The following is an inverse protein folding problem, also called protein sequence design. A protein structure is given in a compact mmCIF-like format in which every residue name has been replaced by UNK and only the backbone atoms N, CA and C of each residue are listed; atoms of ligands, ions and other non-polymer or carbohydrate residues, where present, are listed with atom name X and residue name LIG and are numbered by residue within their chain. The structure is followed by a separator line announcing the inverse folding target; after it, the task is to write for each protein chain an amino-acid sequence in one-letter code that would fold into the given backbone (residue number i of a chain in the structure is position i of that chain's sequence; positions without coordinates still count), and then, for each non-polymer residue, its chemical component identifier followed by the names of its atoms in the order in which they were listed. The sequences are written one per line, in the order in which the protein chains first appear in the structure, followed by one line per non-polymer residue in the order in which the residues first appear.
data_IF_576015467619
#
_entry.id   IF_576015467619
#
_cell.length_a   1.000
_cell.length_b   1.000
_cell.length_c   1.000
_cell.angle_alpha   90.00
_cell.angle_beta   90.00
_cell.angle_gamma   90.00
#
_symmetry.space_group_name_H-M   'P 1'
#
loop_
_entity.id
_entity.type
_entity.pdbx_description
1 polymer ?
#
# COMPACT_ATOMS: atom_id res chain seq x y z
N UNK A 1 26.53 -11.68 2.50
CA UNK A 1 25.39 -10.37 3.40
C UNK A 1 24.00 -10.95 2.21
N UNK A 2 22.88 -10.98 3.40
CA UNK A 2 21.88 -11.13 2.44
C UNK A 2 21.45 -9.90 2.00
N UNK A 3 20.81 -9.29 0.64
CA UNK A 3 20.12 -7.78 -0.12
C UNK A 3 18.88 -7.94 0.97
N UNK A 4 19.08 -6.41 1.06
CA UNK A 4 17.75 -6.19 1.63
C UNK A 4 16.51 -5.95 0.96
N UNK A 5 15.97 -6.49 2.00
CA UNK A 5 14.11 -6.82 1.54
C UNK A 5 13.59 -5.68 0.91
N UNK A 6 12.87 -5.33 -0.35
CA UNK A 6 12.26 -4.60 -0.69
C UNK A 6 11.07 -4.41 -0.61
N UNK A 7 9.88 -3.76 -0.04
CA UNK A 7 8.82 -3.52 0.43
C UNK A 7 8.26 -2.44 -0.71
N UNK A 8 6.88 -2.48 -0.71
CA UNK A 8 6.04 -1.22 -1.40
C UNK A 8 5.31 -1.09 -0.06
N UNK A 9 5.16 0.15 0.28
CA UNK A 9 3.51 0.31 0.92
C UNK A 9 2.61 1.19 0.45
N UNK A 10 1.72 1.43 -0.33
CA UNK A 10 0.46 2.04 -0.60
C UNK A 10 -0.41 2.84 0.37
N UNK A 11 -0.52 3.61 0.58
CA UNK A 11 -1.45 4.60 1.66
C UNK A 11 -0.63 5.05 2.70
N UNK A 12 0.91 4.59 2.59
CA UNK A 12 2.02 5.09 3.30
C UNK A 12 2.19 6.42 4.14
N UNK A 13 1.52 7.31 3.78
CA UNK A 13 1.06 8.61 4.05
C UNK A 13 0.06 8.67 5.03
N UNK A 14 -0.92 8.04 5.21
CA UNK A 14 -1.85 7.65 5.96
C UNK A 14 -1.03 7.39 7.55
N UNK A 15 -2.55 7.28 8.27
CA UNK A 15 -1.98 6.69 10.04
C UNK A 15 -1.29 5.36 9.97
N UNK A 16 -1.33 4.37 9.70
CA UNK A 16 -0.61 3.31 9.91
C UNK A 16 0.16 2.72 8.62
N UNK A 17 0.05 3.25 7.55
CA UNK A 17 0.65 3.54 6.52
C UNK A 17 2.05 3.73 7.07
N UNK A 18 2.03 4.60 7.75
CA UNK A 18 3.28 5.73 8.06
C UNK A 18 4.07 4.91 9.23
N UNK A 19 3.52 4.43 10.12
CA UNK A 19 3.89 3.64 11.15
C UNK A 19 4.92 2.33 10.87
N UNK A 20 4.00 1.74 9.70
CA UNK A 20 4.71 0.45 8.68
C UNK A 20 5.96 0.88 8.25
N UNK A 21 5.66 1.70 7.64
CA UNK A 21 7.00 2.23 6.84
C UNK A 21 8.25 2.19 7.66
N UNK A 22 8.04 3.14 8.85
CA UNK A 22 9.21 3.69 10.34
C UNK A 22 9.66 1.99 10.29
N UNK A 23 8.51 0.86 10.77
CA UNK A 23 8.51 -0.35 11.20
C UNK A 23 9.56 -1.10 10.42
N UNK A 24 9.17 -1.21 9.15
CA UNK A 24 9.91 -1.82 7.98
C UNK A 24 11.20 -1.25 7.84
N UNK A 25 11.32 -0.09 8.23
CA UNK A 25 12.98 0.25 7.68
C UNK A 25 13.94 0.12 8.78
N UNK A 26 12.83 -0.09 9.97
CA UNK A 26 14.13 -0.44 11.39
C UNK A 26 14.33 -2.09 11.41
N UNK A 27 14.04 -2.59 10.51
CA UNK A 27 14.57 -4.03 10.03
C UNK A 27 15.05 -4.41 8.96
N UNK A 28 15.83 -3.13 8.13
CA UNK A 28 16.40 -2.92 7.49
C UNK A 28 16.11 -3.45 5.61
N UNK A 29 14.41 -3.08 5.80
CA UNK A 29 13.82 -3.07 4.05
C UNK A 29 14.15 -1.65 3.58
N UNK A 30 14.62 -1.60 1.94
CA UNK A 30 13.96 -0.98 1.74
C UNK A 30 12.55 -0.15 1.19
N UNK A 31 12.12 0.54 1.36
CA UNK A 31 10.75 1.17 1.21
C UNK A 31 10.46 1.95 0.43
N UNK A 32 9.50 1.60 -0.94
CA UNK A 32 8.93 2.43 -1.46
C UNK A 32 7.10 3.05 -1.03
N UNK A 33 7.07 4.16 -0.50
CA UNK A 33 5.94 4.81 0.18
C UNK A 33 5.04 5.15 -1.30
N UNK A 34 4.27 4.84 -1.67
CA UNK A 34 3.51 5.25 -2.79
C UNK A 34 1.85 6.23 -2.46
N UNK A 35 1.41 7.07 -2.15
CA UNK A 35 0.48 7.73 -1.61
C UNK A 35 -0.13 9.08 -2.71
N UNK A 36 -1.08 9.24 -3.38
CA UNK A 36 -1.49 10.68 -3.61
C UNK A 36 -1.96 11.79 -2.99
N UNK A 37 -2.35 11.64 -1.59
CA UNK A 37 -2.64 12.78 -0.20
C UNK A 37 -3.87 13.32 -0.63
N UNK A 38 -4.73 12.34 -0.28
CA UNK A 38 -6.20 12.66 -0.75
C UNK A 38 -6.64 12.85 0.63
N UNK A 39 -5.91 12.08 1.92
CA UNK A 39 -5.87 11.84 3.09
C UNK A 39 -5.13 11.64 4.18
N UNK A 40 -3.44 11.48 3.47
CA UNK A 40 -2.58 10.93 3.54
C UNK A 40 -1.77 12.58 4.10
N UNK A 41 -0.71 12.59 4.75
CA UNK A 41 0.14 13.88 5.29
C UNK A 41 1.18 13.22 5.16
N UNK A 42 2.56 14.44 4.24
CA UNK A 42 3.65 14.45 4.41
C UNK A 42 4.16 14.41 5.72
N UNK A 43 4.02 15.18 6.65
CA UNK A 43 4.03 15.38 7.83
C UNK A 43 4.28 13.68 8.57
N UNK A 44 3.69 13.01 8.50
CA UNK A 44 3.76 11.06 8.82
C UNK A 44 4.98 10.82 8.63
N UNK A 45 5.73 11.30 7.10
CA UNK A 45 6.48 10.59 7.22
C UNK A 45 8.06 11.22 7.13
N UNK A 46 7.67 12.37 7.66
CA UNK A 46 8.91 13.06 8.75
C UNK A 46 10.47 12.13 9.32
N UNK A 47 9.84 10.98 9.73
CA UNK A 47 10.93 10.30 10.38
C UNK A 47 11.39 9.19 9.14
N UNK A 48 10.70 9.12 8.38
CA UNK A 48 11.34 7.81 6.92
C UNK A 48 11.95 8.40 6.55
N UNK A 49 11.37 9.02 5.81
CA UNK A 49 12.43 10.64 5.22
C UNK A 49 13.79 10.62 5.05
N UNK A 50 14.24 10.45 7.10
CA UNK A 50 15.49 10.31 7.17
C UNK A 50 16.65 9.12 6.80
N UNK A 51 15.60 7.81 6.41
CA UNK A 51 16.33 7.05 5.77
C UNK A 51 16.49 6.70 4.60
N UNK A 52 18.16 6.49 4.56
CA UNK A 52 18.22 6.75 3.09
C UNK A 52 17.57 5.28 2.00
N UNK A 53 17.01 4.14 2.77
CA UNK A 53 16.24 3.27 2.50
C UNK A 53 15.12 3.58 2.34
N UNK A 54 14.22 4.97 2.47
CA UNK A 54 12.96 4.95 2.16
C UNK A 54 13.03 5.89 0.34
N UNK A 55 11.79 6.03 0.27
CA UNK A 55 11.84 6.68 -1.10
C UNK A 55 10.09 6.83 -1.26
N UNK A 56 9.89 8.12 -1.12
CA UNK A 56 8.43 8.76 -1.35
C UNK A 56 7.83 8.85 -2.82
N UNK A 57 6.77 8.47 -3.38
CA UNK A 57 6.37 8.48 -4.76
C UNK A 57 4.91 8.94 -4.20
N UNK A 58 4.88 10.37 -4.97
CA UNK A 58 3.62 10.95 -5.24
C UNK A 58 2.70 10.37 -6.23
N UNK A 59 1.63 9.83 -5.79
CA UNK A 59 1.15 8.74 -7.12
C UNK A 59 -0.28 8.31 -6.64
N UNK A 60 -1.04 8.33 -7.62
CA UNK A 60 -2.28 7.12 -7.26
C UNK A 60 -2.55 5.55 -8.53
N UNK A 61 -2.42 4.74 -7.56
CA UNK A 61 -2.48 3.40 -7.69
C UNK A 61 -3.37 2.97 -8.56
N UNK A 62 -4.32 3.83 -8.34
CA UNK A 62 -5.36 3.45 -9.33
C UNK A 62 -5.18 3.73 -10.66
N UNK A 63 -3.83 4.31 -11.04
CA UNK A 63 -3.02 4.48 -12.50
C UNK A 63 -2.39 3.24 -12.44
N UNK A 64 -1.25 2.74 -13.58
CA UNK A 64 -0.34 1.54 -13.45
C UNK A 64 0.53 2.39 -12.82
N UNK A 65 1.23 1.52 -11.74
CA UNK A 65 2.67 1.71 -11.21
C UNK A 65 3.89 1.89 -11.91
N UNK A 66 4.59 3.46 -11.45
CA UNK A 66 5.64 2.94 -12.46
C UNK A 66 6.36 2.17 -12.12
N UNK A 67 7.29 1.67 -13.06
CA UNK A 67 8.37 0.67 -13.17
C UNK A 67 9.51 0.57 -11.74
N UNK A 68 9.08 0.26 -10.93
CA UNK A 68 9.65 -0.28 -10.03
C UNK A 68 10.62 -1.43 -9.65
N UNK A 69 11.82 -1.43 -8.93
CA UNK A 69 12.76 -2.39 -9.23
C UNK A 69 12.27 -3.78 -8.62
N UNK A 70 12.99 -4.77 -8.05
CA UNK A 70 12.41 -5.83 -7.43
C UNK A 70 11.66 -5.78 -5.85
N UNK A 71 10.37 -6.28 -6.04
CA UNK A 71 9.43 -6.28 -4.81
C UNK A 71 9.34 -7.76 -4.10
N UNK A 72 10.07 -7.34 -2.82
CA UNK A 72 9.42 -9.03 -1.98
C UNK A 72 8.03 -8.84 -1.23
N UNK A 73 7.47 -7.76 -1.15
CA UNK A 73 6.41 -7.31 -0.06
C UNK A 73 5.52 -6.26 -0.61
N UNK A 74 4.37 -6.21 -0.58
CA UNK A 74 3.77 -5.33 -1.25
C UNK A 74 2.28 -4.48 0.12
N UNK A 75 2.29 -3.94 0.65
CA UNK A 75 0.73 -3.89 1.86
C UNK A 75 0.16 -2.46 1.11
N UNK A 76 -1.01 -2.99 1.09
CA UNK A 76 -2.18 -1.95 0.29
C UNK A 76 -2.89 -1.45 1.66
N UNK A 77 -2.79 -0.05 1.90
CA UNK A 77 -3.26 0.81 3.01
C UNK A 77 -4.04 1.80 2.32
N UNK A 78 -3.91 1.92 1.34
CA UNK A 78 -4.37 2.86 0.60
C UNK A 78 -6.08 3.07 0.41
N UNK A 79 -6.69 3.55 1.12
CA UNK A 79 -8.32 4.03 0.90
C UNK A 79 -8.65 4.93 1.87
N UNK A 80 -9.78 5.79 1.15
CA UNK A 80 -10.30 6.73 2.78
C UNK A 80 -11.06 6.04 3.52
N UNK A 81 -10.54 5.98 5.16
CA UNK A 81 -10.96 4.99 5.67
C UNK A 81 -12.20 5.54 6.72
N UNK A 82 -12.33 6.47 7.14
CA UNK A 82 -13.00 7.13 7.86
C UNK A 82 -14.64 7.70 7.39
N UNK A 83 -15.40 7.79 8.14
CA UNK A 83 -17.04 7.75 7.66
C UNK A 83 -17.27 8.63 7.23
N UNK A 84 -16.83 10.63 7.09
CA UNK A 84 -16.32 11.46 6.45
C UNK A 84 -15.96 11.48 5.47
N UNK A 85 -14.84 10.90 5.33
CA UNK A 85 -13.63 11.03 3.82
C UNK A 85 -14.68 9.73 2.91
N UNK A 86 -15.03 9.17 3.10
CA UNK A 86 -16.40 7.98 2.18
C UNK A 86 -17.17 8.87 1.49
N UNK A 87 -18.05 9.44 2.44
CA UNK A 87 -18.99 10.24 1.93
C UNK A 87 -18.59 11.79 0.90
N UNK A 88 -17.14 11.80 1.41
CA UNK A 88 -16.62 12.95 0.88
C UNK A 88 -15.89 12.31 -0.78
N UNK A 89 -14.85 11.02 -0.84
CA UNK A 89 -14.70 10.32 -1.88
C UNK A 89 -14.82 9.13 -2.31
N UNK A 90 -16.58 8.98 -2.43
CA UNK A 90 -16.61 7.88 -2.76
C UNK A 90 -16.58 7.25 -4.00
N UNK A 91 -16.19 7.91 -4.92
CA UNK A 91 -16.02 7.53 -6.51
C UNK A 91 -14.29 6.93 -6.09
N UNK A 92 -13.50 7.75 -5.87
CA UNK A 92 -11.81 7.55 -5.33
C UNK A 92 -12.06 6.43 -4.14
N UNK A 93 -12.64 6.26 -3.38
CA UNK A 93 -13.36 4.54 -2.36
C UNK A 93 -13.55 3.73 -3.24
N UNK A 94 -14.41 3.81 -4.39
CA UNK A 94 -14.34 2.55 -4.97
C UNK A 94 -13.69 2.22 -6.03
N UNK A 95 -12.84 2.80 -6.52
CA UNK A 95 -11.74 2.65 -7.86
C UNK A 95 -10.66 2.21 -6.99
N UNK A 96 -10.22 2.99 -5.66
CA UNK A 96 -9.15 2.68 -5.32
C UNK A 96 -9.16 1.10 -4.76
N UNK A 97 -9.98 0.75 -3.85
CA UNK A 97 -10.14 -0.50 -3.34
C UNK A 97 -10.64 -2.20 -4.53
N UNK A 98 -10.48 -1.08 -6.22
CA UNK A 98 -11.05 -1.70 -7.30
C UNK A 98 -10.15 -2.10 -8.23
N UNK A 99 -10.06 -0.71 -9.32
CA UNK A 99 -8.85 -0.97 -9.94
C UNK A 99 -7.46 -0.73 -9.54
N UNK A 100 -7.37 -0.11 -8.13
CA UNK A 100 -5.74 0.15 -7.71
C UNK A 100 -5.70 -1.39 -6.81
N UNK A 101 -6.49 -2.05 -6.32
CA UNK A 101 -6.08 -3.38 -6.01
C UNK A 101 -5.41 -4.25 -7.42
N UNK A 102 -6.50 -4.76 -8.00
CA UNK A 102 -6.52 -5.03 -9.27
C UNK A 102 -5.14 -4.80 -9.91
N UNK A 103 -4.22 -3.53 -10.23
CA UNK A 103 -3.60 -2.59 -10.35
C UNK A 103 -2.34 -3.44 -9.37
N UNK A 104 -2.25 -3.17 -8.64
CA UNK A 104 -1.31 -3.77 -7.68
C UNK A 104 -0.85 -5.47 -7.51
N UNK A 105 -1.75 -5.96 -7.60
CA UNK A 105 -2.40 -7.64 -7.55
C UNK A 105 -1.10 -7.53 -9.08
N UNK A 106 -1.36 -7.23 -9.86
CA UNK A 106 -0.55 -7.29 -11.67
C UNK A 106 0.82 -7.42 -11.31
N UNK A 107 0.87 -6.10 -10.21
CA UNK A 107 2.41 -5.74 -10.45
C UNK A 107 2.77 -6.92 -9.19
N UNK A 108 1.94 -7.07 -7.89
CA UNK A 108 2.96 -8.28 -6.92
C UNK A 108 2.98 -9.94 -7.88
N UNK A 109 1.90 -10.42 -8.59
CA UNK A 109 2.05 -11.51 -9.26
C UNK A 109 3.89 -11.32 -10.19
N UNK A 110 3.84 -9.85 -11.42
CA UNK A 110 5.16 -9.92 -12.04
C UNK A 110 6.09 -9.93 -11.33
N UNK A 111 6.38 -9.55 -9.83
CA UNK A 111 7.29 -9.43 -9.15
C UNK A 111 7.38 -10.34 -8.20
N UNK A 112 6.26 -11.87 -8.40
CA UNK A 112 6.41 -12.49 -7.18
C UNK A 112 6.26 -12.30 -5.77
N UNK A 113 5.88 -10.88 -5.47
CA UNK A 113 6.15 -10.16 -4.02
C UNK A 113 4.54 -10.72 -3.36
N UNK A 114 4.80 -11.05 -2.39
CA UNK A 114 3.78 -11.28 -1.03
C UNK A 114 2.73 -10.14 -1.22
N UNK A 115 1.43 -10.31 -1.26
CA UNK A 115 0.53 -9.07 -1.00
C UNK A 115 -0.04 -9.29 0.36
N UNK A 116 -0.34 -7.87 1.09
CA UNK A 116 -1.24 -7.63 2.53
C UNK A 116 -2.31 -7.27 2.01
N UNK A 117 -3.53 -6.84 2.00
CA UNK A 117 -4.44 -6.80 1.15
C UNK A 117 -5.20 -5.89 2.96
N UNK A 118 -4.99 -4.78 3.42
CA UNK A 118 -5.99 -4.56 4.45
C UNK A 118 -7.68 -3.62 4.11
N UNK A 119 -8.43 -4.39 5.16
CA UNK A 119 -10.02 -4.45 4.78
C UNK A 119 -11.07 -3.94 5.77
N UNK A 120 -12.01 -3.24 5.75
CA UNK A 120 -12.70 -3.14 6.85
C UNK A 120 -13.92 -3.35 6.79
N UNK A 121 -15.52 -3.28 7.48
CA UNK A 121 -16.27 -3.82 7.80
C UNK A 121 -16.93 -2.71 6.85
N UNK A 122 -16.35 -1.76 6.96
CA UNK A 122 -17.23 -0.17 6.75
C UNK A 122 -17.00 0.08 5.52
N UNK A 123 -15.55 0.08 4.68
CA UNK A 123 -15.49 0.35 3.70
C UNK A 123 -15.52 -0.10 2.50
N UNK A 124 -16.41 -1.13 2.51
CA UNK A 124 -17.35 -1.76 1.93
C UNK A 124 -18.56 -2.05 2.38
N UNK A 125 -19.72 -1.87 1.82
CA UNK A 125 -21.43 -2.01 2.56
C UNK A 125 -22.01 -3.12 1.96
N UNK A 126 -21.07 -3.48 1.17
CA UNK A 126 -21.55 -4.73 0.12
C UNK A 126 -20.80 -6.23 0.52
N UNK A 127 -21.12 -6.86 1.69
CA UNK A 127 -20.21 -8.60 1.65
C UNK A 127 -19.40 -8.86 0.90
N UNK A 128 -17.98 -8.42 2.19
CA UNK A 128 -16.91 -9.10 1.57
C UNK A 128 -16.24 -9.71 2.96
N UNK A 129 -16.05 -11.05 2.96
CA UNK A 129 -15.43 -12.11 4.43
C UNK A 129 -14.51 -11.91 4.16
N UNK A 130 -13.02 -10.96 4.60
CA UNK A 130 -11.94 -10.88 4.83
C UNK A 130 -11.14 -12.20 5.33
N UNK A 131 -10.77 -13.11 4.28
CA UNK A 131 -9.57 -14.08 4.96
C UNK A 131 -8.09 -13.27 4.69
N UNK A 132 -7.32 -13.26 5.49
CA UNK A 132 -5.99 -13.04 5.67
C UNK A 132 -5.40 -14.37 5.11
N UNK A 133 -5.84 -14.62 3.70
CA UNK A 133 -4.94 -15.46 2.49
C UNK A 133 -3.79 -15.11 2.44
N UNK A 134 -2.39 -15.07 3.15
CA UNK A 134 -1.12 -15.65 2.48
C UNK A 134 -1.43 -16.41 1.29
N UNK A 135 -1.34 -15.89 0.52
CA UNK A 135 -1.62 -16.48 -1.18
C UNK A 135 0.28 -15.85 -1.40
N UNK A 136 0.62 -17.06 -1.42
CA UNK A 136 1.94 -17.35 -1.56
C UNK A 136 0.79 -17.57 -3.46
N UNK A 137 1.98 -17.02 -4.27
CA UNK A 137 1.33 -17.47 -6.05
C UNK A 137 1.63 -18.72 -6.56
N UNK A 138 1.08 -19.23 -5.97
CA UNK A 138 1.05 -20.63 -6.08
C UNK A 138 -0.56 -21.32 -6.65
N UNK A 139 -1.09 -21.20 -7.57
CA UNK A 139 -2.39 -21.51 -8.24
C UNK A 139 -2.66 -20.95 -9.44
N UNK A 140 -2.48 -21.66 -10.44
CA UNK A 140 -2.97 -21.98 -11.70
C UNK A 140 -1.54 -21.44 -12.98
#
# INVERSE_FOLDING_TARGET
MAEPKTSLVTGGAGFIGSHLCDALLARGHKVFCVDNLITGSEENLQSAKRSSLFTFIRYDVVNELPVLGSLDYMFHLASPASVVDYQKFPEETALVNSVGTRNLLTVARAHKAKFLFASTSTSMPMFVRIFITLSTASCL
#
